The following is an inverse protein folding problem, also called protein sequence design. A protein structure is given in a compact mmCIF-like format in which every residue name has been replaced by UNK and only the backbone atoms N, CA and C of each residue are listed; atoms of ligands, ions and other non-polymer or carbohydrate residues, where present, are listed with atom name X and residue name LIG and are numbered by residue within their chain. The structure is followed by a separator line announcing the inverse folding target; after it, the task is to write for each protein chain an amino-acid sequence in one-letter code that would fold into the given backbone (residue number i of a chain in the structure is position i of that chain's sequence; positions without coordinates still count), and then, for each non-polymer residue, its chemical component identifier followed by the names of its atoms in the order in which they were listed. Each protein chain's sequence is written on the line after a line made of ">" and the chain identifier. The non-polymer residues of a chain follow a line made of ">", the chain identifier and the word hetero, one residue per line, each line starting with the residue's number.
data_IF_759495737374
#
_entry.id   IF_759495737374
#
_cell.length_a   1.000
_cell.length_b   1.000
_cell.length_c   1.000
_cell.angle_alpha   90.00
_cell.angle_beta   90.00
_cell.angle_gamma   90.00
#
_symmetry.space_group_name_H-M   'P 1'
#
loop_
_entity.id
_entity.type
_entity.pdbx_description
1 polymer ?
#
# COMPACT_ATOMS: atom_id res chain seq x y z
N UNK A 1 2.31 25.72 -13.74
CA UNK A 1 0.91 26.09 -14.21
C UNK A 1 0.45 24.78 -15.19
N UNK A 2 1.26 24.35 -15.79
CA UNK A 2 0.45 23.33 -17.04
C UNK A 2 0.16 21.82 -16.07
N UNK A 3 1.15 21.84 -14.97
CA UNK A 3 0.72 20.33 -14.18
C UNK A 3 -0.31 20.52 -13.38
N UNK A 4 -1.31 21.37 -12.92
CA UNK A 4 -1.91 21.67 -12.20
C UNK A 4 -3.74 21.40 -13.06
N UNK A 5 -3.00 21.84 -14.18
CA UNK A 5 -4.09 21.86 -14.78
C UNK A 5 -4.80 20.35 -15.86
N UNK A 6 -3.69 19.53 -15.41
CA UNK A 6 -3.76 18.34 -16.38
C UNK A 6 -4.03 17.12 -14.97
N UNK A 7 -3.65 17.64 -13.75
CA UNK A 7 -4.65 16.31 -12.86
C UNK A 7 -5.66 16.63 -12.14
N UNK A 8 -6.32 18.33 -12.77
CA UNK A 8 -7.51 18.76 -11.78
C UNK A 8 -8.81 17.99 -12.50
N UNK A 9 -8.77 17.82 -13.88
CA UNK A 9 -10.08 17.27 -14.29
C UNK A 9 -10.10 16.10 -14.55
N UNK A 10 -9.23 14.87 -15.21
CA UNK A 10 -9.38 13.39 -14.36
C UNK A 10 -9.63 12.99 -13.19
N UNK A 11 -8.79 13.87 -12.29
CA UNK A 11 -9.46 13.24 -10.86
C UNK A 11 -10.10 13.63 -10.38
N UNK A 12 -10.91 15.12 -10.52
CA UNK A 12 -12.10 15.08 -9.80
C UNK A 12 -13.32 14.65 -10.65
N UNK A 13 -12.95 13.71 -11.72
CA UNK A 13 -14.35 13.37 -12.04
C UNK A 13 -14.20 11.44 -11.80
N UNK A 14 -13.01 11.08 -11.12
CA UNK A 14 -11.96 10.07 -10.94
C UNK A 14 -13.50 9.32 -10.61
N UNK A 15 -14.06 7.93 -10.81
CA UNK A 15 -14.78 6.90 -10.25
C UNK A 15 -14.21 5.77 -8.98
N UNK A 16 -14.60 5.24 -8.06
CA UNK A 16 -14.43 4.15 -7.22
C UNK A 16 -14.18 2.66 -8.52
N UNK A 17 -12.89 2.47 -8.49
CA UNK A 17 -12.65 1.50 -9.42
C UNK A 17 -11.05 2.08 -10.45
N UNK A 18 -11.08 3.30 -10.66
CA UNK A 18 -10.66 3.99 -12.14
C UNK A 18 -9.02 3.92 -11.63
N UNK A 19 -8.11 4.11 -12.28
CA UNK A 19 -6.73 3.87 -12.15
C UNK A 19 -6.25 5.38 -12.51
N UNK A 20 -5.93 5.63 -11.44
CA UNK A 20 -4.94 7.22 -11.54
C UNK A 20 -3.60 7.33 -11.45
N UNK A 21 -2.87 8.43 -11.78
CA UNK A 21 -1.60 8.25 -11.37
C UNK A 21 -1.29 10.04 -10.31
N UNK A 22 -0.70 10.06 -9.63
CA UNK A 22 -0.54 10.75 -8.32
C UNK A 22 1.01 10.28 -7.68
N UNK A 23 2.42 11.03 -7.39
CA UNK A 23 3.67 11.10 -7.24
C UNK A 23 4.26 10.30 -8.39
N UNK A 24 5.47 10.31 -7.73
CA UNK A 24 6.59 8.94 -8.60
C UNK A 24 7.01 8.41 -7.67
N UNK A 25 7.50 7.10 -8.06
CA UNK A 25 8.41 6.39 -6.95
C UNK A 25 9.07 5.37 -8.17
N UNK A 26 10.09 4.85 -7.54
CA UNK A 26 11.65 3.94 -8.16
C UNK A 26 10.68 2.65 -8.30
N UNK A 27 10.29 2.15 -9.39
CA UNK A 27 9.28 0.71 -9.70
C UNK A 27 10.78 -0.36 -10.62
N UNK A 28 11.67 0.35 -11.19
CA UNK A 28 12.79 -0.43 -11.91
C UNK A 28 13.42 -1.03 -11.20
N UNK A 29 14.23 -2.34 -11.67
CA UNK A 29 15.14 -3.60 -10.71
C UNK A 29 16.21 -2.49 -10.42
N UNK A 30 16.76 -0.97 -11.19
CA UNK A 30 17.95 -0.46 -10.63
C UNK A 30 17.46 0.76 -9.64
N UNK A 31 16.27 0.74 -9.68
CA UNK A 31 15.78 1.92 -8.48
C UNK A 31 15.93 3.79 -9.13
N UNK A 32 16.37 3.89 -9.76
CA UNK A 32 16.71 5.26 -10.02
C UNK A 32 15.57 5.81 -11.09
N UNK A 33 14.75 4.99 -11.00
CA UNK A 33 13.62 5.55 -11.80
C UNK A 33 12.50 6.67 -11.19
N UNK A 34 11.51 7.33 -11.72
CA UNK A 34 10.65 8.08 -10.94
C UNK A 34 9.33 8.13 -12.19
N UNK A 35 8.97 6.26 -12.02
CA UNK A 35 7.73 5.77 -12.40
C UNK A 35 6.53 6.79 -11.89
N UNK A 36 5.97 7.22 -12.83
CA UNK A 36 4.30 7.59 -11.90
C UNK A 36 3.67 6.44 -11.03
N UNK A 37 3.22 6.45 -9.92
CA UNK A 37 2.95 5.53 -9.10
C UNK A 37 1.56 5.56 -9.82
N UNK A 38 0.83 4.21 -10.04
CA UNK A 38 -0.84 3.75 -9.86
C UNK A 38 -1.30 4.23 -8.62
N UNK A 39 -2.45 4.16 -8.56
CA UNK A 39 -3.55 3.96 -8.07
C UNK A 39 -5.18 3.90 -8.20
N UNK A 40 -5.24 2.94 -7.37
CA UNK A 40 -7.03 2.54 -7.59
C UNK A 40 -7.62 3.68 -6.87
N UNK A 41 -8.70 4.20 -7.17
CA UNK A 41 -9.50 5.06 -6.44
C UNK A 41 -10.70 3.83 -5.66
N UNK A 42 -10.26 4.45 -4.15
CA UNK A 42 -11.55 2.83 -3.73
C UNK A 42 -12.67 3.67 -3.39
N UNK A 43 -13.17 5.27 -2.93
CA UNK A 43 -13.62 5.82 -2.76
C UNK A 43 -13.66 7.12 -3.19
N UNK A 44 -14.78 7.76 -3.45
CA UNK A 44 -14.81 9.47 -4.07
C UNK A 44 -15.90 9.66 -3.28
N UNK A 45 -16.11 10.80 -2.29
CA UNK A 45 -17.21 11.42 -1.74
C UNK A 45 -16.56 12.92 -1.10
N UNK A 46 -17.42 13.91 -1.50
CA UNK A 46 -17.15 15.30 -1.53
C UNK A 46 -16.05 15.92 -2.21
N UNK A 47 -15.38 15.38 -3.26
CA UNK A 47 -14.38 15.43 -3.65
C UNK A 47 -12.92 15.10 -3.43
N UNK A 48 -13.14 14.15 -2.01
CA UNK A 48 -12.15 13.34 -1.49
C UNK A 48 -11.98 11.94 -2.10
N UNK A 49 -10.95 11.69 -2.63
CA UNK A 49 -10.41 10.38 -3.26
C UNK A 49 -9.64 9.86 -2.07
N UNK A 50 -9.86 8.66 -1.74
CA UNK A 50 -9.33 7.23 -0.97
C UNK A 50 -8.72 6.82 -2.21
N UNK A 51 -7.79 6.59 -2.17
CA UNK A 51 -6.38 5.98 -2.88
C UNK A 51 -5.33 4.66 -2.14
N UNK A 52 -5.36 3.98 -3.08
CA UNK A 52 -4.72 2.70 -2.88
C UNK A 52 -3.52 2.28 -3.92
N UNK A 53 -2.59 2.01 -3.52
CA UNK A 53 -1.60 1.73 -5.09
C UNK A 53 -2.13 0.44 -5.33
N UNK A 54 -1.72 0.39 -6.70
CA UNK A 54 -1.94 -1.07 -7.52
C UNK A 54 -1.25 -2.33 -7.53
N UNK A 55 0.12 -2.11 -7.13
CA UNK A 55 0.99 -2.83 -6.77
C UNK A 55 1.64 -2.54 -5.52
N UNK A 56 2.55 -3.52 -5.17
CA UNK A 56 3.50 -3.27 -3.99
C UNK A 56 4.95 -2.36 -4.55
N UNK A 57 4.80 -1.30 -3.87
CA UNK A 57 5.90 -0.26 -3.86
C UNK A 57 7.01 -0.48 -3.26
N UNK A 58 7.12 -1.07 -2.35
CA UNK A 58 8.63 -1.32 -1.81
C UNK A 58 8.61 -2.68 -0.87
N UNK A 59 9.48 -3.27 0.10
CA UNK A 59 9.46 -4.02 0.78
C UNK A 59 10.51 -3.46 2.27
N UNK A 60 9.35 -3.87 3.40
CA UNK A 60 9.59 -3.10 4.64
C UNK A 60 9.52 -4.11 5.65
N UNK A 61 9.85 -4.19 6.56
CA UNK A 61 9.75 -5.01 7.96
C UNK A 61 8.48 -3.68 8.19
N UNK A 62 7.41 -4.78 9.28
CA UNK A 62 6.96 -3.62 9.79
C UNK A 62 7.73 -3.38 11.07
N UNK A 63 8.83 -3.75 11.62
CA UNK A 63 9.64 -3.41 12.38
C UNK A 63 10.65 -4.36 12.62
N UNK A 64 11.79 -3.41 12.72
CA UNK A 64 13.15 -4.22 12.84
C UNK A 64 13.63 -5.58 13.46
N UNK A 65 12.72 -5.32 14.59
CA UNK A 65 13.04 -6.55 16.18
C UNK A 65 11.84 -7.53 16.31
N UNK A 66 11.95 -8.49 16.78
CA UNK A 66 10.33 -9.20 16.86
C UNK A 66 10.15 -9.59 18.22
N UNK A 67 9.47 -7.52 18.54
CA UNK A 67 9.30 -7.52 20.20
C UNK A 67 7.50 -6.93 19.36
N UNK A 68 6.90 -6.86 21.33
CA UNK A 68 5.95 -6.24 20.76
C UNK A 68 6.09 -4.89 20.05
N UNK A 69 5.12 -4.53 19.75
CA UNK A 69 5.24 -3.24 18.58
C UNK A 69 3.61 -2.75 18.45
N UNK A 70 3.20 -1.58 18.42
CA UNK A 70 2.20 -0.39 17.83
C UNK A 70 2.26 -0.35 16.15
N UNK A 71 1.10 -0.34 15.75
CA UNK A 71 1.26 0.58 14.15
C UNK A 71 1.82 1.88 14.78
N UNK A 72 1.70 2.43 15.40
CA UNK A 72 2.08 3.62 15.98
C UNK A 72 3.78 4.35 16.20
N UNK A 73 4.45 3.24 16.45
CA UNK A 73 5.70 3.34 16.98
C UNK A 73 6.56 2.27 16.02
N UNK A 74 6.06 2.02 15.21
CA UNK A 74 6.03 1.11 13.83
C UNK A 74 7.50 2.01 12.86
N UNK A 75 8.20 1.01 12.32
CA UNK A 75 9.14 1.78 11.56
C UNK A 75 8.83 2.20 9.85
N UNK A 76 7.33 0.53 9.75
CA UNK A 76 7.27 0.75 8.32
C UNK A 76 6.22 2.17 8.29
N UNK A 77 5.31 2.59 9.41
CA UNK A 77 4.82 3.81 9.98
C UNK A 77 5.70 5.04 9.66
N UNK A 78 6.70 4.76 10.51
CA UNK A 78 7.72 5.93 10.49
C UNK A 78 8.25 6.54 9.09
N UNK A 79 8.74 5.45 7.94
CA UNK A 79 9.17 5.37 6.54
C UNK A 79 8.11 6.14 6.01
N UNK A 80 6.88 5.37 5.73
CA UNK A 80 6.13 6.15 5.16
C UNK A 80 5.36 7.20 4.80
N UNK A 81 5.60 8.14 6.65
CA UNK A 81 5.51 9.31 6.87
C UNK A 81 6.15 10.06 6.84
N UNK A 82 7.56 9.96 6.50
CA UNK A 82 8.92 10.34 6.20
C UNK A 82 9.14 10.13 5.15
N UNK A 83 9.86 9.08 5.00
CA UNK A 83 11.33 8.58 3.31
C UNK A 83 10.19 8.32 1.86
N UNK A 84 9.05 7.82 2.34
CA UNK A 84 7.96 7.59 1.14
C UNK A 84 7.53 8.71 1.04
N UNK A 85 6.94 9.11 1.91
CA UNK A 85 5.86 10.33 1.47
C UNK A 85 6.72 11.41 1.07
N UNK A 86 8.30 11.78 1.29
CA UNK A 86 9.02 12.87 0.55
C UNK A 86 9.52 12.53 -0.66
N UNK A 87 9.97 11.34 -0.73
CA UNK A 87 10.31 10.69 -2.16
C UNK A 87 9.33 10.48 -3.40
N UNK A 88 7.80 10.14 -2.40
CA UNK A 88 6.85 10.09 -3.21
C UNK A 88 6.29 11.54 -4.41
N UNK A 89 6.10 12.60 -3.39
CA UNK A 89 5.61 13.38 -3.75
C UNK A 89 5.93 14.87 -3.80
N UNK A 90 5.66 15.38 -4.59
CA UNK A 90 6.43 16.98 -5.02
C UNK A 90 5.51 17.71 -4.11
N UNK A 91 6.06 19.23 -3.90
CA UNK A 91 5.50 20.00 -3.16
C UNK A 91 3.74 20.24 -3.44
N UNK A 92 3.90 20.75 -4.77
CA UNK A 92 2.84 20.71 -5.06
C UNK A 92 1.37 19.34 -5.27
N UNK A 93 1.78 18.64 -4.76
CA UNK A 93 1.00 17.16 -4.78
C UNK A 93 0.60 16.93 -3.52
N UNK A 94 1.92 17.37 -2.57
CA UNK A 94 2.14 17.42 -0.89
C UNK A 94 0.79 18.09 -0.41
N UNK A 95 0.23 19.09 -1.37
CA UNK A 95 -0.93 20.18 -0.44
C UNK A 95 -2.48 19.73 -0.81
N UNK A 96 -2.38 18.98 -1.69
CA UNK A 96 -3.66 17.98 -1.56
C UNK A 96 -3.42 16.68 -0.99
N UNK A 97 -2.78 16.03 -0.48
CA UNK A 97 -2.78 14.78 0.76
C UNK A 97 -3.22 15.36 2.15
N UNK A 98 -4.66 14.87 2.23
CA UNK A 98 -4.82 14.88 3.82
C UNK A 98 -4.32 14.20 4.55
N UNK A 99 -4.44 14.89 6.01
CA UNK A 99 -3.99 14.16 7.48
C UNK A 99 -5.36 13.25 7.60
N UNK A 100 -5.09 12.09 7.63
CA UNK A 100 -6.24 10.84 8.18
C UNK A 100 -6.06 10.41 9.41
N UNK A 101 -7.15 10.63 10.80
CA UNK A 101 -7.23 9.85 11.43
C UNK A 101 -7.59 8.21 11.18
N UNK A 102 -6.50 7.77 12.13
CA UNK A 102 -5.83 6.21 11.88
C UNK A 102 -6.23 6.04 13.09
N UNK A 103 -7.64 4.69 13.29
CA UNK A 103 -7.57 3.63 14.82
C UNK A 103 -7.76 2.07 14.61
N UNK A 104 -7.59 2.00 15.74
CA UNK A 104 -7.43 0.44 15.41
C UNK A 104 -5.72 -0.26 16.19
N UNK A 105 -4.77 1.08 16.29
CA UNK A 105 -3.57 0.69 16.49
C UNK A 105 -3.51 -0.21 17.77
N UNK A 106 -3.73 -0.80 18.50
CA UNK A 106 -3.77 -1.48 19.65
C UNK A 106 -4.48 -0.95 20.70
N UNK A 107 -4.53 -2.03 21.46
CA UNK A 107 -4.88 -1.75 23.04
C UNK A 107 -3.70 -0.86 23.53
N UNK A 108 -4.28 0.15 24.36
CA UNK A 108 -3.57 1.29 24.85
C UNK A 108 -2.49 2.53 24.23
N UNK A 109 -2.72 2.05 22.75
CA UNK A 109 -2.46 2.87 21.62
C UNK A 109 -2.74 3.63 21.12
N UNK A 110 -2.70 5.03 21.38
CA UNK A 110 -3.17 6.04 20.90
C UNK A 110 -3.62 5.76 19.23
N UNK A 111 -4.45 6.73 18.77
CA UNK A 111 -4.97 6.92 17.52
C UNK A 111 -3.92 7.73 16.59
N UNK A 112 -3.54 7.58 15.36
CA UNK A 112 -2.52 8.47 14.20
C UNK A 112 -3.25 9.14 13.66
N UNK A 113 -2.37 10.26 13.28
CA UNK A 113 -2.14 11.39 12.29
C UNK A 113 -1.72 10.69 10.71
N UNK A 114 -1.96 10.40 9.91
CA UNK A 114 -0.83 10.06 8.69
C UNK A 114 -1.56 10.52 7.38
N UNK A 115 -0.37 10.81 7.18
CA UNK A 115 -0.55 10.97 4.99
C UNK A 115 -0.30 10.07 4.45
N UNK A 116 0.34 9.03 4.69
CA UNK A 116 0.58 8.00 3.99
C UNK A 116 0.23 6.41 4.65
N UNK A 117 -0.73 5.84 4.75
CA UNK A 117 -0.98 4.69 5.63
C UNK A 117 -1.22 3.27 5.18
N UNK A 118 -0.96 2.33 5.92
CA UNK A 118 -1.71 0.78 5.36
C UNK A 118 -3.15 0.82 5.45
N UNK A 119 -3.92 0.38 4.72
CA UNK A 119 -5.49 -0.22 5.28
C UNK A 119 -5.47 -0.77 6.23
N UNK A 120 -6.29 -0.62 6.78
CA UNK A 120 -7.14 -1.51 8.24
C UNK A 120 -7.45 -2.71 7.37
N UNK A 121 -7.59 -3.72 8.72
CA UNK A 121 -8.40 -4.79 8.14
C UNK A 121 -9.76 -4.87 7.55
N UNK A 122 -10.59 -3.52 8.92
CA UNK A 122 -11.96 -3.52 7.96
C UNK A 122 -11.55 -2.48 6.39
N UNK A 123 -10.96 -1.63 6.36
CA UNK A 123 -10.86 -1.24 5.11
C UNK A 123 -10.47 -1.98 3.93
N UNK A 124 -9.78 -2.87 4.30
CA UNK A 124 -9.02 -4.08 2.94
C UNK A 124 -10.43 -5.16 3.05
N UNK A 125 -11.27 -5.36 3.94
CA UNK A 125 -12.82 -6.25 4.17
C UNK A 125 -13.49 -5.61 2.80
N UNK A 126 -13.73 -4.14 3.01
CA UNK A 126 -14.94 -3.62 2.88
C UNK A 126 -14.61 -2.54 1.29
N UNK A 127 -13.02 -2.59 1.03
CA UNK A 127 -13.00 -2.01 0.07
C UNK A 127 -12.32 -2.63 -1.46
N UNK A 128 -11.19 -3.68 -1.10
CA UNK A 128 -10.89 -4.51 -1.73
C UNK A 128 -11.71 -6.32 -1.79
N UNK A 129 -10.99 -7.24 -2.73
CA UNK A 129 -12.01 -8.25 -3.41
C UNK A 129 -10.78 -9.12 -3.73
N UNK A 130 -10.96 -10.33 -3.80
CA UNK A 130 -10.62 -11.14 -4.49
C UNK A 130 -10.96 -11.00 -6.25
N UNK A 131 -9.71 -11.57 -7.35
CA UNK A 131 -10.02 -10.81 -8.71
C UNK A 131 -11.32 -11.82 -8.79
N UNK A 132 -11.65 -12.75 -8.75
CA UNK A 132 -12.73 -13.47 -9.13
C UNK A 132 -14.44 -13.27 -8.76
N UNK A 133 -14.31 -12.27 -7.59
CA UNK A 133 -15.20 -12.06 -7.17
C UNK A 133 -15.99 -10.44 -7.79
N UNK A 134 -14.80 -9.79 -8.12
CA UNK A 134 -14.90 -8.04 -8.73
C UNK A 134 -13.90 -7.59 -9.08
N UNK A 135 -14.12 -7.46 -10.70
CA UNK A 135 -12.86 -6.71 -11.43
C UNK A 135 -12.33 -5.47 -11.58
N UNK A 136 -13.47 -4.79 -10.60
CA UNK A 136 -13.49 -3.64 -10.73
C UNK A 136 -13.29 -2.78 -9.69
N UNK A 137 -13.08 -3.60 -8.27
CA UNK A 137 -12.93 -3.41 -6.97
C UNK A 137 -10.91 -3.53 -6.96
N UNK A 138 -10.33 -2.88 -5.97
CA UNK A 138 -9.20 -3.26 -5.77
C UNK A 138 -8.65 -4.61 -5.25
N UNK A 139 -8.14 -5.16 -5.97
CA UNK A 139 -7.49 -6.30 -5.63
C UNK A 139 -6.59 -6.52 -4.72
N UNK A 140 -6.99 -7.98 -3.85
CA UNK A 140 -5.79 -8.20 -2.73
C UNK A 140 -5.17 -8.51 -3.54
N UNK A 141 -4.99 -9.55 -3.69
CA UNK A 141 -4.03 -10.26 -4.60
C UNK A 141 -3.16 -9.45 -5.31
N UNK A 142 -1.91 -9.51 -5.51
CA UNK A 142 -1.05 -8.50 -6.10
C UNK A 142 0.21 -8.67 -6.29
N UNK A 143 1.11 -8.36 -7.46
CA UNK A 143 2.36 -8.64 -7.63
C UNK A 143 3.31 -6.84 -6.54
N UNK A 144 4.29 -7.22 -6.85
CA UNK A 144 5.10 -5.79 -6.61
C UNK A 144 6.16 -5.60 -8.07
N UNK A 145 6.39 -4.43 -7.47
CA UNK A 145 6.52 -3.63 -8.78
C UNK A 145 8.83 -4.11 -8.89
N UNK A 146 9.46 -4.27 -9.82
CA UNK A 146 10.75 -4.77 -9.63
C UNK A 146 11.64 -4.04 -8.77
N UNK A 147 11.27 -3.04 -8.21
CA UNK A 147 12.03 -2.14 -7.24
C UNK A 147 11.93 -3.07 -5.41
N UNK A 148 9.76 -3.61 -5.30
CA UNK A 148 10.34 -3.71 -4.12
C UNK A 148 10.80 -5.53 -4.93
N UNK A 149 10.99 -6.08 -5.53
CA UNK A 149 11.38 -7.47 -5.52
C UNK A 149 13.18 -7.80 -5.18
N UNK A 150 13.60 -5.70 -5.21
CA UNK A 150 15.13 -6.23 -4.95
C UNK A 150 15.60 -6.08 -3.10
N UNK A 151 16.80 -7.02 -3.25
CA UNK A 151 17.35 -7.27 -1.85
C UNK A 151 17.56 -5.97 -1.62
N UNK A 152 16.91 -5.46 -0.37
CA UNK A 152 18.04 -4.21 0.82
C UNK A 152 18.79 -4.49 1.22
N UNK A 153 19.77 -3.28 1.53
CA UNK A 153 20.78 -3.30 2.81
C UNK A 153 20.56 -3.86 3.99
N UNK A 154 18.98 -3.53 4.57
CA UNK A 154 18.70 -4.32 5.92
C UNK A 154 18.01 -5.78 5.65
N UNK A 155 18.05 -5.84 4.62
CA UNK A 155 18.01 -8.00 3.89
C UNK A 155 16.23 -7.72 3.68
N UNK A 156 15.69 -7.12 3.60
CA UNK A 156 14.55 -6.44 2.89
C UNK A 156 14.13 -7.33 1.75
N UNK A 157 13.69 -8.23 0.85
CA UNK A 157 13.45 -8.86 -0.65
C UNK A 157 11.66 -9.29 -0.67
N UNK A 158 11.35 -8.59 -1.19
CA UNK A 158 9.63 -9.52 -1.44
C UNK A 158 9.75 -10.68 -1.76
N UNK A 159 9.14 -11.80 -0.88
CA UNK A 159 8.91 -12.67 -1.30
C UNK A 159 7.77 -12.93 -2.60
N UNK A 160 7.79 -13.48 -3.75
CA UNK A 160 7.21 -13.37 -4.75
C UNK A 160 6.68 -15.14 -4.39
N UNK A 161 5.45 -15.48 -4.52
CA UNK A 161 4.92 -16.94 -4.53
C UNK A 161 4.42 -17.25 -5.90
N UNK A 162 5.68 -18.07 -6.20
CA UNK A 162 5.83 -18.57 -7.48
C UNK A 162 5.35 -20.47 -7.80
N UNK A 163 5.30 -20.87 -6.57
CA UNK A 163 4.89 -22.03 -6.68
C UNK A 163 3.83 -22.95 -7.45
N UNK A 164 3.31 -22.80 -8.48
CA UNK A 164 2.69 -23.38 -9.27
C UNK A 164 0.96 -23.81 -8.87
N UNK A 165 0.70 -23.35 -7.65
CA UNK A 165 -0.77 -23.38 -7.55
C UNK A 165 -1.25 -21.73 -8.21
N UNK A 166 -2.39 -21.90 -9.20
CA UNK A 166 -3.50 -21.08 -9.72
C UNK A 166 -3.53 -19.86 -8.70
N UNK A 167 -4.32 -20.10 -7.24
CA UNK A 167 -4.83 -18.73 -6.79
C UNK A 167 -3.55 -18.15 -5.77
N UNK A 168 -2.57 -18.46 -6.36
CA UNK A 168 -1.27 -17.60 -6.01
C UNK A 168 -0.70 -16.21 -7.10
N UNK A 169 -1.52 -16.30 -8.35
CA UNK A 169 -1.13 -15.49 -9.52
C UNK A 169 -2.36 -14.52 -9.63
N UNK A 170 -1.91 -13.68 -10.76
CA UNK A 170 -3.18 -12.71 -11.36
C UNK A 170 -2.37 -12.63 -12.70
N UNK A 171 -2.82 -12.40 -13.58
CA UNK A 171 -2.72 -12.48 -15.06
C UNK A 171 -2.72 -11.04 -14.89
N UNK A 172 -1.83 -10.50 -15.42
CA UNK A 172 -1.51 -9.11 -15.52
C UNK A 172 -0.62 -8.87 -17.24
N UNK A 173 -1.21 -8.03 -18.15
CA UNK A 173 -1.12 -7.87 -19.80
C UNK A 173 -0.69 -8.92 -20.05
N UNK A 174 -1.02 -9.92 -20.26
CA UNK A 174 -1.36 -11.45 -19.99
C UNK A 174 -0.51 -12.19 -20.17
N UNK A 175 0.30 -11.68 -19.01
CA UNK A 175 1.19 -12.77 -18.05
C UNK A 175 0.99 -12.94 -17.11
N UNK A 176 1.34 -14.64 -16.50
CA UNK A 176 0.95 -14.94 -14.95
C UNK A 176 2.33 -14.61 -14.38
N UNK A 177 1.75 -13.73 -13.26
CA UNK A 177 2.97 -13.37 -11.96
C UNK A 177 2.50 -13.87 -10.84
N UNK A 178 3.10 -14.06 -9.63
CA UNK A 178 2.81 -14.45 -8.67
C UNK A 178 2.96 -13.57 -7.74
N UNK A 179 1.89 -13.68 -6.84
CA UNK A 179 1.16 -12.68 -5.96
C UNK A 179 2.42 -12.62 -4.72
N UNK A 180 2.40 -11.55 -3.97
CA UNK A 180 3.33 -11.67 -3.00
C UNK A 180 2.58 -10.63 -1.83
N UNK A 181 2.92 -11.51 -0.21
CA UNK A 181 2.18 -10.67 0.68
C UNK A 181 2.19 -9.31 0.74
N UNK A 182 1.52 -8.46 1.88
CA UNK A 182 1.93 -7.24 1.87
C UNK A 182 0.96 -7.08 3.19
N UNK A 183 1.59 -6.22 4.05
CA UNK A 183 1.43 -5.38 5.54
C UNK A 183 -0.46 -4.68 5.64
N UNK A 184 -0.85 -4.78 6.61
CA UNK A 184 -2.42 -3.87 7.12
C UNK A 184 -1.61 -3.30 8.66
N UNK A 185 -2.64 -1.96 8.79
CA UNK A 185 -2.07 -1.64 10.23
C UNK A 185 -2.92 -1.77 11.25
N UNK A 186 -3.80 -2.69 11.19
CA UNK A 186 -4.91 -2.78 12.34
C UNK A 186 -3.89 -3.63 13.10
N UNK A 187 -3.64 -3.52 14.93
CA UNK A 187 -3.01 -4.22 15.36
C UNK A 187 -3.79 -6.08 15.91
N UNK A 188 -2.90 -6.45 16.21
CA UNK A 188 -4.00 -7.88 16.53
C UNK A 188 -3.70 -8.32 17.78
N UNK A 189 -4.58 -9.00 18.39
CA UNK A 189 -3.82 -9.46 19.89
C UNK A 189 -2.64 -9.49 20.32
N UNK A 190 -1.97 -10.28 19.59
CA UNK A 190 0.06 -10.62 19.94
C UNK A 190 0.53 -9.31 18.78
N UNK A 191 1.18 -8.14 20.03
CA UNK A 191 1.67 -7.04 19.29
C UNK A 191 2.71 -7.17 18.21
N UNK A 192 3.51 -8.58 18.70
CA UNK A 192 4.72 -8.75 17.99
C UNK A 192 4.67 -9.58 16.61
N UNK A 193 3.05 -9.87 16.62
CA UNK A 193 2.52 -9.69 15.05
C UNK A 193 1.84 -8.45 14.56
N UNK A 194 1.85 -8.40 12.77
CA UNK A 194 0.74 -7.72 12.21
C UNK A 194 -0.27 -8.49 11.47
N UNK A 195 -0.77 -7.58 11.26
CA UNK A 195 -2.53 -8.21 9.87
C UNK A 195 -1.28 -8.26 8.74
N UNK A 196 -1.55 -9.32 7.67
CA UNK A 196 -1.35 -8.96 6.37
C UNK A 196 -2.13 -9.64 5.60
N UNK A 197 -1.99 -9.42 3.83
CA UNK A 197 -2.82 -10.05 3.16
C UNK A 197 -1.86 -11.26 2.35
N UNK A 198 -2.52 -12.65 2.32
CA UNK A 198 -1.56 -13.30 1.45
C UNK A 198 -2.16 -13.07 0.17
N UNK A 199 -0.87 -13.92 -0.72
CA UNK A 199 -0.99 -14.35 -2.28
C UNK A 199 -2.73 -14.94 -2.62
N UNK A 200 -3.09 -15.60 -1.67
CA UNK A 200 -4.45 -16.01 -2.04
C UNK A 200 -5.77 -15.09 -1.65
N UNK A 201 -5.41 -13.89 -1.52
CA UNK A 201 -6.16 -12.68 -1.09
C UNK A 201 -6.88 -13.13 0.32
N UNK A 202 -5.85 -13.75 1.16
CA UNK A 202 -6.69 -13.69 2.54
C UNK A 202 -5.90 -13.40 3.76
N UNK A 203 -6.91 -12.70 4.34
CA UNK A 203 -6.48 -11.80 5.16
C UNK A 203 -6.21 -12.40 6.73
N UNK A 204 -4.65 -12.22 7.20
CA UNK A 204 -4.70 -13.40 7.88
C UNK A 204 -3.82 -12.54 9.47
N UNK A 205 -3.28 -12.74 10.56
CA UNK A 205 -2.65 -11.82 11.70
C UNK A 205 -1.61 -12.59 12.13
N UNK A 206 -0.89 -13.28 12.01
CA UNK A 206 -0.07 -14.06 12.55
C UNK A 206 1.36 -13.58 11.74
N UNK A 207 1.52 -12.80 10.86
CA UNK A 207 2.99 -12.41 10.58
C UNK A 207 3.88 -11.66 11.30
N UNK A 208 5.17 -12.29 11.63
CA UNK A 208 5.99 -11.43 12.45
C UNK A 208 6.47 -9.97 12.26
N UNK A 209 6.28 -8.94 12.93
CA UNK A 209 6.78 -7.88 12.48
C UNK A 209 7.76 -7.45 12.06
N UNK A 210 8.77 -8.56 12.18
CA UNK A 210 10.39 -8.55 11.31
C UNK A 210 10.19 -9.06 10.68
N UNK A 211 9.32 -10.04 9.66
CA UNK A 211 9.71 -10.72 8.43
C UNK A 211 10.29 -9.86 7.54
N UNK A 212 10.99 -10.19 6.93
CA UNK A 212 11.82 -9.03 5.50
C UNK A 212 11.25 -9.27 4.26
N UNK A 213 10.54 -9.96 4.24
CA UNK A 213 9.78 -10.57 2.65
C UNK A 213 8.49 -10.19 2.24
N UNK A 214 7.84 -8.73 3.15
CA UNK A 214 6.56 -8.58 2.98
C UNK A 214 7.05 -6.76 2.06
N UNK A 215 5.89 -6.79 1.64
CA UNK A 215 5.13 -5.95 0.61
C UNK A 215 4.61 -4.17 1.23
N UNK A 216 4.38 -3.75 1.00
CA UNK A 216 4.12 -2.09 1.57
C UNK A 216 3.44 -1.41 0.34
N UNK A 217 1.82 -2.01 0.26
CA UNK A 217 0.91 -1.02 -0.40
C UNK A 217 0.58 0.45 0.15
N UNK A 218 0.81 1.34 -0.15
CA UNK A 218 0.50 2.72 0.72
C UNK A 218 -0.83 3.10 0.05
N UNK A 219 -1.57 3.41 0.83
CA UNK A 219 -2.72 4.52 1.01
C UNK A 219 -2.88 6.01 1.57
N UNK A 220 -3.72 6.39 0.38
CA UNK A 220 -3.48 8.32 0.87
C UNK A 220 -4.85 8.23 0.68
N UNK A 221 -5.14 9.75 1.35
CA UNK A 221 -6.42 10.51 1.45
C UNK A 221 -5.59 11.79 0.40
N UNK A 222 -6.87 12.13 -0.79
CA UNK A 222 -6.23 13.50 -1.18
C UNK A 222 -7.66 14.29 -1.34
N UNK A 223 -7.72 15.81 -1.09
CA UNK A 223 -8.63 16.51 -1.32
C UNK A 223 -8.11 17.44 -2.61
N UNK A 224 -9.07 16.90 -3.62
CA UNK A 224 -9.11 18.24 -4.63
C UNK A 224 -9.87 19.51 -4.37
N UNK A 225 -9.24 20.45 -5.31
CA UNK A 225 -9.61 21.96 -4.60
C UNK A 225 -11.40 21.92 -5.63
#
# INVERSE_FOLDING_TARGET
>A
MEKDNLLNTPLKSAKPGAIITFGTYPQAADGSDRTPIQWRVLQHTNGELFLFSEYILDTKRYYAENVDITWRDSDVRKWLNNEFYHAAFDDSEKKYIKTTHCTDNGEDSADTEDKVFLLSVPEAQELTAKLAEDPFRARRGTIGTEFAKLKKNDGCNLYVYDKTVGDNYIIENGEQLGCSWWWLRTQPSRSSRAYFVGTRSSIRSYGNVNLACYGVRPAVKIKLP
#
